data_IF_995239796265
#
_entry.id   IF_995239796265
#
_cell.length_a   1.000
_cell.length_b   1.000
_cell.length_c   1.000
_cell.angle_alpha   90.00
_cell.angle_beta   90.00
_cell.angle_gamma   90.00
#
_symmetry.space_group_name_H-M   'P 1'
#
loop_
_entity.id
_entity.type
_entity.pdbx_description
1 polymer ?
#
# COMPACT_ATOMS: atom_id res chain seq x y z
N UNK A 1 5.83 -23.11 12.31
CA UNK A 1 5.44 -22.95 11.36
C UNK A 1 5.87 -22.55 10.39
N UNK A 2 5.48 -22.60 9.13
CA UNK A 2 6.06 -21.73 7.64
C UNK A 2 5.25 -20.09 7.52
N UNK A 3 5.87 -19.15 6.97
CA UNK A 3 5.16 -18.30 6.62
C UNK A 3 3.87 -18.65 5.70
N UNK A 4 3.76 -19.62 4.81
CA UNK A 4 2.72 -20.22 4.09
C UNK A 4 1.54 -20.60 4.71
N UNK A 5 1.73 -20.67 5.84
CA UNK A 5 0.68 -21.40 6.84
C UNK A 5 -0.19 -19.78 7.33
N UNK A 6 0.72 -18.94 7.81
CA UNK A 6 0.38 -17.77 8.43
C UNK A 6 -0.18 -16.99 6.48
N UNK A 7 0.14 -16.88 5.70
CA UNK A 7 -0.30 -16.54 4.52
C UNK A 7 -1.84 -17.25 4.13
N UNK A 8 -1.91 -18.40 4.39
CA UNK A 8 -3.34 -18.85 4.16
C UNK A 8 -4.54 -18.06 5.02
N UNK A 9 -4.39 -17.78 6.70
CA UNK A 9 -5.39 -17.15 7.18
C UNK A 9 -5.85 -15.59 7.10
N UNK A 10 -4.96 -14.78 5.86
CA UNK A 10 -5.19 -14.28 5.30
C UNK A 10 -6.00 -13.89 4.29
N UNK A 11 -6.42 -15.00 3.52
CA UNK A 11 -6.93 -15.73 1.96
C UNK A 11 -8.03 -14.62 1.77
N UNK A 12 -9.03 -14.52 2.56
CA UNK A 12 -10.17 -13.46 2.93
C UNK A 12 -10.24 -12.04 2.53
N UNK A 13 -8.65 -11.41 2.91
CA UNK A 13 -8.71 -9.94 2.67
C UNK A 13 -7.79 -9.80 1.51
N UNK A 14 -8.54 -9.52 0.66
CA UNK A 14 -7.92 -9.67 -0.80
C UNK A 14 -7.38 -7.59 -1.57
N UNK A 15 -7.66 -6.88 -0.54
CA UNK A 15 -7.03 -5.81 -0.78
C UNK A 15 -5.38 -5.50 0.05
N UNK A 16 -5.56 -6.20 0.99
CA UNK A 16 -4.21 -6.58 1.49
C UNK A 16 -3.03 -7.14 1.56
N UNK A 17 -3.34 -7.75 0.31
CA UNK A 17 -2.29 -8.91 -0.41
C UNK A 17 -0.73 -7.95 0.02
N UNK A 18 -0.31 -7.12 -0.60
CA UNK A 18 0.99 -6.46 -0.87
C UNK A 18 1.05 -6.42 0.38
N UNK A 19 0.36 -5.58 1.51
CA UNK A 19 1.22 -5.09 2.56
C UNK A 19 1.34 -6.21 3.64
N UNK A 20 0.70 -7.52 3.99
CA UNK A 20 0.47 -8.41 4.22
C UNK A 20 1.95 -9.31 3.84
N UNK A 21 2.14 -9.74 2.34
CA UNK A 21 3.03 -9.76 1.86
C UNK A 21 4.83 -9.26 2.41
N UNK A 22 4.62 -8.18 2.27
CA UNK A 22 5.72 -7.07 2.86
C UNK A 22 6.06 -7.47 4.01
N UNK A 23 4.99 -7.32 5.23
CA UNK A 23 5.21 -7.96 6.28
C UNK A 23 5.85 -9.30 7.15
N UNK A 24 5.33 -10.27 6.13
CA UNK A 24 5.39 -11.25 5.97
C UNK A 24 7.27 -11.84 5.64
N UNK A 25 7.75 -10.42 4.81
CA UNK A 25 9.15 -10.12 4.43
C UNK A 25 10.04 -9.48 5.13
N UNK A 26 9.39 -9.13 6.31
CA UNK A 26 10.32 -8.13 7.24
C UNK A 26 9.98 -6.51 7.45
N UNK A 27 8.84 -6.19 6.16
CA UNK A 27 8.70 -4.83 6.07
C UNK A 27 7.20 -4.98 7.01
N UNK A 28 7.09 -5.07 8.31
CA UNK A 28 6.50 -5.45 9.21
C UNK A 28 6.43 -6.46 10.94
N UNK A 29 4.97 -6.37 11.27
CA UNK A 29 4.92 -7.16 12.47
C UNK A 29 3.97 -8.68 12.22
N UNK A 30 4.35 -9.38 12.80
CA UNK A 30 3.47 -10.49 12.95
C UNK A 30 3.25 -10.86 14.26
N UNK A 31 2.14 -11.21 14.79
CA UNK A 31 1.82 -11.44 16.00
C UNK A 31 0.76 -12.84 15.90
N UNK A 32 0.99 -13.74 16.85
CA UNK A 32 -0.39 -14.86 16.51
C UNK A 32 -0.42 -15.04 17.84
N UNK A 33 -1.72 -16.01 18.05
CA UNK A 33 -2.28 -16.26 19.49
C UNK A 33 -1.53 -17.59 20.21
N UNK A 34 -1.12 -18.11 18.89
CA UNK A 34 0.06 -19.59 19.75
C UNK A 34 1.14 -19.20 19.10
N UNK A 35 2.41 -19.32 19.63
CA UNK A 35 3.61 -19.46 18.75
C UNK A 35 4.25 -20.91 18.26
N UNK A 36 3.68 -22.02 18.82
CA UNK A 36 3.47 -23.45 18.07
C UNK A 36 2.61 -23.82 17.44
N UNK A 37 1.28 -23.61 17.40
CA UNK A 37 0.07 -24.27 16.54
C UNK A 37 -0.78 -22.58 16.63
N UNK A 38 -0.54 -21.92 16.10
CA UNK A 38 -1.76 -20.71 15.37
C UNK A 38 -2.36 -20.84 14.51
N UNK A 39 -3.90 -20.63 15.51
CA UNK A 39 -5.13 -20.48 14.96
C UNK A 39 -5.42 -19.39 14.42
N UNK A 40 -4.85 -18.10 14.54
CA UNK A 40 -5.02 -16.66 14.76
C UNK A 40 -3.92 -15.80 14.60
N UNK A 41 -3.84 -14.89 13.16
CA UNK A 41 -2.45 -13.65 13.01
C UNK A 41 -2.89 -12.47 12.94
N UNK A 42 -2.53 -11.74 13.33
CA UNK A 42 -2.17 -10.15 13.12
C UNK A 42 -0.88 -9.62 12.38
N UNK A 43 -1.07 -8.61 11.54
CA UNK A 43 -0.20 -8.59 10.52
C UNK A 43 -0.02 -6.78 11.27
N UNK A 44 1.01 -6.21 11.74
CA UNK A 44 1.17 -4.91 11.84
C UNK A 44 1.98 -4.22 10.71
N UNK A 45 1.64 -3.27 9.96
CA UNK A 45 2.28 -2.32 8.86
C UNK A 45 2.41 -1.39 8.43
N UNK A 46 2.73 -0.32 9.10
CA UNK A 46 2.58 1.14 8.71
C UNK A 46 1.35 1.67 9.83
N UNK A 47 -0.06 2.22 9.36
CA UNK A 47 -0.77 2.52 9.94
C UNK A 47 -1.93 1.27 9.69
N UNK A 48 -1.90 0.03 9.34
CA UNK A 48 -2.61 -0.76 8.97
C UNK A 48 -2.58 -2.18 10.21
N UNK A 49 -3.41 -2.44 10.48
CA UNK A 49 -3.80 -4.11 10.94
C UNK A 49 -4.53 -5.07 10.95
N UNK A 50 -4.13 -5.87 10.36
CA UNK A 50 -5.01 -7.21 9.54
C UNK A 50 -5.16 -8.27 10.63
N UNK A 51 -6.07 -8.75 10.68
CA UNK A 51 -6.44 -10.06 11.52
C UNK A 51 -7.25 -10.94 10.07
N UNK A 52 -6.57 -12.46 10.48
CA UNK A 52 -6.73 -13.55 9.92
C UNK A 52 -6.66 -14.34 11.35
N UNK A 53 -7.57 -15.55 10.16
CA UNK A 53 -8.06 -16.85 10.85
C UNK A 53 -8.91 -16.65 11.81
N UNK A 54 -9.32 -17.83 12.97
CA UNK A 54 -10.01 -18.22 13.94
C UNK A 54 -9.98 -16.65 14.51
N UNK A 55 -11.01 -15.85 15.13
CA UNK A 55 -11.27 -14.71 15.91
C UNK A 55 -10.83 -14.77 17.78
N UNK A 56 -9.97 -14.75 17.71
CA UNK A 56 -9.22 -14.59 18.77
C UNK A 56 -8.92 -12.91 20.04
N UNK A 57 -9.68 -12.85 21.22
CA UNK A 57 -10.14 -11.59 21.77
C UNK A 57 -8.25 -11.28 22.38
N UNK A 58 -8.04 -12.15 23.17
CA UNK A 58 -6.81 -11.87 23.28
C UNK A 58 -5.50 -11.27 22.26
N UNK A 59 -5.37 -12.15 21.24
CA UNK A 59 -5.07 -11.58 20.13
C UNK A 59 -5.64 -10.12 19.67
N UNK A 60 -6.50 -9.56 19.22
CA UNK A 60 -6.98 -8.62 19.18
C UNK A 60 -6.75 -7.51 20.37
N UNK A 61 -6.75 -7.51 21.16
CA UNK A 61 -6.48 -7.05 22.71
C UNK A 61 -4.68 -6.81 22.87
N UNK A 62 -4.17 -7.55 22.52
CA UNK A 62 -2.52 -7.53 22.31
C UNK A 62 -1.98 -7.01 21.29
N UNK A 63 -2.65 -7.02 20.16
CA UNK A 63 -2.49 -6.54 18.54
C UNK A 63 -2.46 -4.62 18.84
N UNK A 64 -3.93 -4.31 19.71
CA UNK A 64 -4.45 -2.54 19.12
C UNK A 64 -3.33 -2.07 20.32
N UNK A 65 -2.92 -2.86 21.07
CA UNK A 65 -1.92 -2.37 22.68
C UNK A 65 -0.46 -2.07 22.11
N UNK A 66 -0.48 -2.91 20.67
CA UNK A 66 1.52 -2.92 20.35
C UNK A 66 1.75 -2.21 20.31
N UNK A 67 1.08 -1.05 19.65
CA UNK A 67 1.66 0.83 19.74
C UNK A 67 0.50 1.42 20.13
N UNK A 68 0.86 2.61 20.52
CA UNK A 68 0.09 3.91 21.08
C UNK A 68 0.21 4.74 19.26
N UNK A 69 -0.93 4.24 18.38
CA UNK A 69 -1.55 4.93 17.46
C UNK A 69 -2.99 4.97 16.78
N UNK A 70 -3.65 5.15 16.08
CA UNK A 70 -4.52 4.70 15.65
C UNK A 70 -4.73 3.78 14.28
N UNK A 71 -5.14 2.61 14.01
CA UNK A 71 -4.88 1.93 13.12
C UNK A 71 -6.62 1.62 12.35
N UNK A 72 -5.72 1.85 10.79
CA UNK A 72 -6.48 1.01 9.85
C UNK A 72 -6.83 -0.37 9.69
N UNK A 73 -8.23 -1.23 10.32
CA UNK A 73 -8.37 -2.07 11.15
C UNK A 73 -8.87 -3.02 9.73
N UNK A 74 -8.24 -4.11 9.30
CA UNK A 74 -8.95 -5.04 8.58
C UNK A 74 -8.94 -6.72 8.85
N UNK A 75 -10.39 -7.20 8.71
CA UNK A 75 -10.51 -8.55 9.25
C UNK A 75 -11.99 -9.16 9.30
N UNK A 76 -11.93 -10.35 9.21
CA UNK A 76 -13.25 -10.91 9.35
C UNK A 76 -14.19 -10.02 10.33
N UNK A 77 -15.79 -10.17 10.18
CA UNK A 77 -17.05 -9.36 10.57
C UNK A 77 -16.73 -9.77 12.31
N UNK A 78 -15.82 -10.95 12.66
CA UNK A 78 -15.97 -11.67 13.80
C UNK A 78 -15.03 -10.86 14.62
N UNK A 79 -13.90 -10.68 13.72
CA UNK A 79 -12.73 -9.51 14.62
C UNK A 79 -13.11 -8.17 14.45
N UNK A 80 -13.83 -7.82 13.66
CA UNK A 80 -13.95 -6.07 13.54
C UNK A 80 -14.71 -6.06 14.15
N UNK A 81 -15.88 -6.81 14.82
CA UNK A 81 -16.70 -7.14 16.06
C UNK A 81 -15.86 -7.09 17.67
N UNK A 82 -14.52 -7.74 17.63
CA UNK A 82 -14.03 -8.10 19.24
C UNK A 82 -13.29 -6.45 18.77
N UNK A 83 -12.72 -6.03 17.90
CA UNK A 83 -11.91 -4.65 17.84
C UNK A 83 -12.76 -3.75 18.78
N UNK A 84 -14.58 -3.55 17.85
CA UNK A 84 -14.86 -2.48 18.52
C UNK A 84 -15.37 -2.39 20.34
N UNK A 85 -15.19 -4.05 20.57
CA UNK A 85 -15.61 -3.73 22.12
C UNK A 85 -14.12 -3.28 22.89
N UNK A 86 -12.62 -3.74 22.13
CA UNK A 86 -12.02 -2.92 22.60
C UNK A 86 -11.81 -1.43 22.70
N UNK A 87 -12.44 -0.84 21.35
CA UNK A 87 -11.73 0.68 21.20
C UNK A 87 -12.94 0.97 19.66
N UNK A 88 -13.27 2.73 19.88
CA UNK A 88 -14.02 2.93 18.90
C UNK A 88 -13.64 3.30 18.05
N UNK A 89 -14.29 3.19 16.67
CA UNK A 89 -13.66 3.50 15.56
C UNK A 89 -14.69 4.03 14.39
N UNK A 90 -14.13 4.16 13.58
CA UNK A 90 -15.39 5.03 12.17
C UNK A 90 -15.84 3.85 10.94
N UNK A 91 -16.44 3.55 10.21
CA UNK A 91 -16.59 2.31 9.23
C UNK A 91 -15.93 3.26 7.86
N UNK A 92 -14.86 2.42 7.21
CA UNK A 92 -14.68 2.96 5.96
C UNK A 92 -14.75 1.85 5.14
N UNK A 93 -15.24 1.88 3.76
CA UNK A 93 -15.07 0.89 2.66
C UNK A 93 -13.71 1.21 1.96
N UNK A 94 -13.10 0.35 1.59
CA UNK A 94 -12.06 0.11 0.98
C UNK A 94 -12.16 -0.54 -0.47
N UNK A 95 -11.76 -0.39 -1.61
CA UNK A 95 -11.89 -1.02 -3.34
C UNK A 95 -11.15 -1.76 -3.15
N UNK A 96 -11.03 -3.29 -3.19
CA UNK A 96 -10.15 -4.20 -3.43
C UNK A 96 -10.06 -3.85 -5.26
N UNK A 97 -8.98 -4.68 -5.48
CA UNK A 97 -7.91 -4.87 -7.12
C UNK A 97 -7.39 -6.07 -7.30
N UNK A 98 -8.51 -6.53 -8.18
CA UNK A 98 -7.32 -8.15 -8.49
C UNK A 98 -5.84 -8.13 -8.85
N UNK A 99 -5.63 -8.52 -7.77
CA UNK A 99 -4.16 -8.51 -7.99
C UNK A 99 -3.15 -9.02 -8.79
N UNK A 100 -3.83 -10.57 -9.57
CA UNK A 100 -3.47 -10.97 -10.45
C UNK A 100 -3.99 -10.56 -12.02
N UNK A 101 -4.83 -9.59 -11.85
CA UNK A 101 -4.73 -8.54 -12.79
C UNK A 101 -3.93 -6.88 -13.13
N UNK A 102 -2.65 -7.35 -13.57
CA UNK A 102 -1.97 -6.32 -13.79
C UNK A 102 -2.60 -5.43 -15.18
N UNK A 103 -1.84 -4.34 -14.75
CA UNK A 103 -2.49 -2.79 -16.17
C UNK A 103 -1.58 -3.56 -17.35
N UNK A 104 -1.81 -3.61 -18.60
CA UNK A 104 -0.97 -3.56 -19.92
C UNK A 104 -0.19 -2.39 -19.98
N UNK A 105 1.04 -2.66 -19.89
CA UNK A 105 2.61 -1.66 -20.46
C UNK A 105 2.21 -0.85 -21.10
N UNK A 106 1.18 -1.88 -22.88
CA UNK A 106 1.19 -0.89 -23.46
C UNK A 106 0.37 0.39 -23.16
N UNK A 107 -0.92 0.22 -22.23
CA UNK A 107 -1.62 1.07 -22.37
C UNK A 107 -1.20 2.36 -21.13
N UNK A 108 -0.16 1.68 -20.01
CA UNK A 108 0.62 2.23 -19.40
C UNK A 108 1.29 3.56 -20.05
N UNK A 109 2.60 3.13 -20.87
CA UNK A 109 2.93 3.64 -22.07
C UNK A 109 2.44 4.71 -22.57
N UNK A 110 1.37 4.35 -22.98
CA UNK A 110 0.50 5.55 -24.02
C UNK A 110 0.34 6.74 -22.77
N UNK A 111 -0.13 6.39 -22.17
CA UNK A 111 -0.54 7.48 -20.83
C UNK A 111 0.80 8.34 -20.93
N UNK A 112 1.68 7.81 -20.52
CA UNK A 112 2.74 8.55 -20.90
C UNK A 112 3.93 9.36 -22.07
N UNK A 113 3.18 8.93 -22.98
CA UNK A 113 3.38 9.17 -24.31
C UNK A 113 3.55 10.94 -24.65
N UNK A 114 2.69 11.34 -23.83
CA UNK A 114 2.42 12.93 -23.95
C UNK A 114 2.25 13.28 -22.21
N UNK A 115 3.35 13.63 -21.80
CA UNK A 115 3.39 14.63 -20.63
C UNK A 115 3.09 16.37 -21.20
N UNK A 116 2.63 16.85 -19.98
CA UNK A 116 1.92 18.12 -20.10
C UNK A 116 3.43 19.10 -20.62
N UNK A 117 3.25 20.26 -21.01
CA UNK A 117 4.67 21.42 -21.03
C UNK A 117 5.18 21.22 -19.76
N UNK A 118 5.96 21.53 -19.54
CA UNK A 118 6.90 21.82 -18.03
C UNK A 118 7.02 20.57 -16.79
N UNK A 119 6.14 19.67 -17.34
CA UNK A 119 6.18 18.10 -16.16
C UNK A 119 7.31 17.21 -16.79
N UNK A 120 7.73 16.49 -15.71
CA UNK A 120 8.73 15.85 -15.74
C UNK A 120 8.42 14.60 -14.41
N UNK A 121 9.21 13.51 -14.90
CA UNK A 121 8.75 12.19 -13.55
C UNK A 121 10.72 12.22 -13.26
N UNK A 122 10.04 12.32 -11.85
CA UNK A 122 11.74 12.12 -11.61
C UNK A 122 11.83 10.96 -10.39
N UNK A 123 12.97 10.12 -10.84
CA UNK A 123 13.10 8.79 -9.58
C UNK A 123 13.09 9.26 -7.97
N UNK A 124 12.60 8.63 -7.02
CA UNK A 124 12.92 8.99 -5.85
C UNK A 124 14.02 8.24 -5.69
N UNK A 125 15.30 9.21 -5.22
CA UNK A 125 16.50 8.96 -4.84
C UNK A 125 16.71 9.13 -3.44
N UNK A 126 17.73 9.68 -3.22
CA UNK A 126 18.32 10.01 -1.53
C UNK A 126 17.83 11.40 -1.07
N UNK A 127 17.99 12.27 -2.62
CA UNK A 127 17.67 14.01 -2.06
C UNK A 127 15.67 13.77 -2.55
N UNK A 128 15.52 13.11 -3.23
CA UNK A 128 13.78 12.95 -3.18
C UNK A 128 13.19 12.38 -1.86
N UNK A 129 13.95 11.32 -1.51
CA UNK A 129 13.64 10.71 -0.01
C UNK A 129 13.65 12.13 0.81
N UNK A 130 14.70 12.77 1.18
CA UNK A 130 14.42 13.73 2.16
C UNK A 130 13.62 14.82 2.21
N UNK A 131 13.48 15.27 0.62
CA UNK A 131 12.13 16.10 0.15
C UNK A 131 10.72 15.45 1.05
N UNK A 132 10.33 14.09 0.52
CA UNK A 132 9.49 13.95 1.12
C UNK A 132 8.96 13.61 2.37
N UNK A 133 10.26 12.94 3.04
CA UNK A 133 10.38 12.80 4.80
C UNK A 133 10.04 14.14 5.10
N UNK A 134 9.82 15.66 5.25
CA UNK A 134 9.72 16.72 5.47
C UNK A 134 8.57 17.19 4.76
N UNK A 135 7.59 17.09 3.67
CA UNK A 135 6.41 17.36 2.95
C UNK A 135 5.05 16.61 3.28
N UNK A 136 4.20 17.08 3.80
CA UNK A 136 3.05 16.05 4.82
C UNK A 136 2.51 15.46 4.07
N UNK A 137 2.42 15.75 2.47
CA UNK A 137 1.43 14.94 1.45
C UNK A 137 2.96 13.90 0.96
N UNK A 138 3.41 14.13 0.81
CA UNK A 138 4.40 13.25 0.53
C UNK A 138 5.31 11.92 1.62
N UNK A 139 4.97 12.43 2.71
CA UNK A 139 5.63 12.01 3.80
C UNK A 139 5.33 9.83 3.81
N UNK A 140 4.14 9.43 3.33
CA UNK A 140 3.89 8.16 3.13
C UNK A 140 4.69 7.54 2.03
N UNK A 141 4.93 8.00 1.00
CA UNK A 141 5.56 6.94 -0.23
C UNK A 141 6.95 6.97 0.55
N UNK A 142 7.82 7.04 1.19
CA UNK A 142 8.65 6.51 2.04
C UNK A 142 8.61 5.97 3.77
N UNK A 143 6.99 6.18 4.17
CA UNK A 143 7.18 6.13 5.47
C UNK A 143 7.17 4.76 6.24
N UNK A 144 7.05 4.06 4.82
CA UNK A 144 7.56 2.40 5.36
C UNK A 144 8.72 2.05 5.86
N UNK A 145 9.66 2.77 5.13
CA UNK A 145 11.45 2.45 4.92
C UNK A 145 12.18 3.50 5.78
N UNK A 146 12.82 2.56 6.25
CA UNK A 146 14.71 3.30 6.33
C UNK A 146 14.82 3.96 5.09
N UNK A 147 15.89 5.12 5.31
CA UNK A 147 16.28 4.92 3.73
C UNK A 147 17.31 4.05 3.01
N UNK A 148 18.13 3.34 3.77
CA UNK A 148 18.91 2.06 3.56
C UNK A 148 17.76 0.97 2.66
N UNK A 149 16.54 1.07 3.41
CA UNK A 149 16.16 -0.36 2.66
C UNK A 149 15.10 0.53 1.72
N UNK A 150 14.72 1.66 1.74
CA UNK A 150 14.37 2.13 0.70
C UNK A 150 14.97 1.86 -0.78
N UNK A 151 16.06 2.52 -0.30
CA UNK A 151 17.16 2.85 -1.54
C UNK A 151 17.82 1.42 -2.07
N UNK A 152 17.11 -0.02 -1.18
CA UNK A 152 17.60 -1.68 -1.70
C UNK A 152 15.80 -2.06 -2.70
N UNK A 153 15.01 -1.80 -1.50
CA UNK A 153 13.32 -2.47 -2.65
C UNK A 153 12.71 -1.33 -2.52
N UNK A 154 12.61 -0.10 -2.91
CA UNK A 154 11.70 1.02 -2.62
C UNK A 154 11.61 1.49 -4.15
N UNK A 155 10.38 1.54 -4.72
CA UNK A 155 10.57 2.38 -6.01
C UNK A 155 9.50 3.60 -5.69
N UNK A 156 9.99 4.59 -6.48
CA UNK A 156 8.61 5.75 -6.67
C UNK A 156 9.22 6.42 -7.59
N UNK A 157 8.33 7.35 -8.08
CA UNK A 157 8.52 8.72 -8.60
C UNK A 157 7.73 9.87 -8.29
N UNK A 158 8.32 11.11 -8.41
CA UNK A 158 8.12 12.78 -8.17
C UNK A 158 7.34 13.21 -9.56
N UNK A 159 6.71 13.76 -10.01
CA UNK A 159 6.13 14.53 -10.74
C UNK A 159 6.06 16.17 -10.32
N UNK A 160 7.74 16.60 -11.12
CA UNK A 160 7.80 18.21 -11.09
C UNK A 160 6.99 18.66 -11.97
N UNK A 161 6.34 19.55 -11.58
CA UNK A 161 5.54 20.54 -12.51
C UNK A 161 6.61 22.09 -12.35
N UNK A 162 6.81 22.87 -13.36
CA UNK A 162 7.54 24.00 -13.46
C UNK A 162 8.47 24.55 -11.93
N UNK A 163 9.18 23.25 -12.27
CA UNK A 163 10.17 23.09 -11.18
C UNK A 163 9.98 23.22 -9.68
N UNK A 164 8.62 22.38 -9.51
CA UNK A 164 8.28 22.22 -8.15
C UNK A 164 7.44 20.59 -8.34
N UNK A 165 7.98 19.72 -6.76
CA UNK A 165 7.09 18.82 -6.81
C UNK A 165 5.90 19.02 -5.95
N UNK A 166 5.00 18.23 -7.06
CA UNK A 166 3.67 18.40 -7.14
C UNK A 166 2.61 17.33 -6.74
N UNK A 167 3.19 16.39 -7.20
CA UNK A 167 2.37 14.49 -6.92
C UNK A 167 3.49 13.53 -7.00
N UNK A 168 3.08 12.47 -6.82
CA UNK A 168 4.16 11.30 -6.85
C UNK A 168 3.25 10.22 -6.41
N UNK A 169 3.75 8.58 -6.70
CA UNK A 169 3.48 7.40 -6.69
C UNK A 169 5.02 6.68 -5.81
N UNK A 170 4.51 5.41 -5.16
CA UNK A 170 5.67 5.33 -4.46
C UNK A 170 5.16 3.46 -3.66
N UNK A 171 6.11 2.79 -3.73
CA UNK A 171 5.91 1.31 -2.87
C UNK A 171 5.89 1.97 -1.44
N UNK A 172 4.33 2.01 -1.11
CA UNK A 172 4.35 2.15 0.57
C UNK A 172 4.32 0.82 0.87
N UNK A 173 4.70 -0.16 0.25
CA UNK A 173 5.03 -1.50 1.18
C UNK A 173 6.27 -2.22 -0.38
N UNK A 174 7.05 -2.76 0.15
CA UNK A 174 7.73 -3.81 -0.75
C UNK A 174 8.14 -5.19 -0.48
N UNK A 175 8.02 -6.11 -1.21
CA UNK A 175 8.43 -7.92 -1.22
C UNK A 175 9.40 -8.45 -2.18
N UNK A 176 9.65 -9.28 -2.37
CA UNK A 176 10.43 -9.91 -3.63
C UNK A 176 9.43 -10.18 -4.38
N UNK A 177 8.18 -10.59 -4.36
CA UNK A 177 6.94 -10.35 -5.81
C UNK A 177 6.31 -9.26 -6.30
N UNK A 178 6.71 -8.21 -5.53
CA UNK A 178 6.06 -7.12 -5.46
C UNK A 178 5.84 -5.68 -4.56
N UNK A 179 4.84 -5.09 -5.12
CA UNK A 179 5.31 -3.79 -4.22
C UNK A 179 3.48 -3.47 -3.83
N UNK A 180 2.93 -2.59 -2.90
CA UNK A 180 1.81 -2.15 -2.75
C UNK A 180 1.99 -0.50 -3.09
N UNK A 181 1.01 -0.09 -3.86
CA UNK A 181 0.94 1.27 -4.52
C UNK A 181 0.58 2.43 -3.27
N UNK A 182 1.46 3.61 -3.26
CA UNK A 182 1.20 4.77 -2.59
C UNK A 182 0.92 6.01 -3.67
N UNK A 183 -0.18 6.52 -3.67
CA UNK A 183 -0.22 7.83 -4.82
C UNK A 183 -0.90 9.17 -3.79
N UNK A 184 -0.07 9.88 -4.03
CA UNK A 184 -0.71 11.26 -3.49
C UNK A 184 -0.35 12.61 -4.57
N UNK A 185 -1.24 13.59 -4.36
CA UNK A 185 -0.84 14.84 -4.72
C UNK A 185 -1.19 16.02 -4.03
N UNK A 186 -0.15 17.44 -4.01
CA UNK A 186 -0.06 18.19 -3.05
C UNK A 186 -1.50 18.72 -3.25
N UNK A 187 -2.47 19.18 -2.40
CA UNK A 187 -3.59 20.04 -2.46
C UNK A 187 -4.19 21.09 -3.42
N UNK A 188 -2.87 21.68 -3.34
CA UNK A 188 -3.07 23.02 -4.89
C UNK A 188 -2.76 22.43 -6.42
N UNK A 189 -2.58 21.10 -6.54
CA UNK A 189 -2.41 20.83 -7.93
C UNK A 189 -2.95 19.36 -8.10
N UNK A 190 -4.30 19.21 -7.49
CA UNK A 190 -4.91 18.17 -7.58
C UNK A 190 -6.04 18.57 -9.00
N UNK A 191 -6.59 17.31 -9.45
CA UNK A 191 -7.10 17.44 -10.95
C UNK A 191 -6.10 17.62 -12.22
N UNK A 192 -4.96 17.71 -11.75
CA UNK A 192 -4.59 18.11 -13.11
C UNK A 192 -3.77 16.69 -14.14
N UNK A 193 -4.44 15.35 -13.23
CA UNK A 193 -3.93 13.69 -13.86
C UNK A 193 -2.52 13.57 -13.29
N UNK A 194 -1.58 14.34 -12.37
CA UNK A 194 -0.50 14.18 -11.79
C UNK A 194 -0.33 12.91 -11.25
N UNK A 195 -1.14 12.25 -10.63
CA UNK A 195 -1.10 11.32 -9.90
C UNK A 195 -1.39 10.13 -10.45
N UNK A 196 -1.80 10.05 -11.56
CA UNK A 196 -2.16 8.93 -12.74
C UNK A 196 -0.76 8.57 -13.74
N UNK A 197 -0.51 9.55 -14.00
CA UNK A 197 1.51 9.77 -14.70
C UNK A 197 2.14 9.60 -13.89
N UNK A 198 2.32 9.72 -12.36
CA UNK A 198 3.21 9.16 -11.28
C UNK A 198 2.96 7.42 -11.48
N UNK A 199 1.71 6.87 -10.84
CA UNK A 199 1.82 5.51 -10.92
C UNK A 199 1.76 4.80 -12.12
N UNK A 200 1.50 5.09 -13.29
CA UNK A 200 1.58 5.02 -14.86
C UNK A 200 3.07 4.43 -14.81
N UNK A 201 3.90 5.38 -14.45
CA UNK A 201 5.62 5.23 -14.48
C UNK A 201 5.73 4.58 -13.57
N UNK A 202 5.25 4.16 -12.12
CA UNK A 202 5.88 3.33 -10.73
C UNK A 202 5.70 2.08 -11.58
N UNK A 203 4.26 1.68 -12.09
CA UNK A 203 4.25 0.36 -12.34
C UNK A 203 5.02 -0.04 -13.42
N UNK A 204 5.14 0.78 -14.45
CA UNK A 204 6.49 0.05 -15.53
C UNK A 204 7.90 -0.30 -14.71
N UNK A 205 7.67 0.49 -13.98
CA UNK A 205 9.25 0.33 -13.02
C UNK A 205 9.03 -0.81 -12.64
N UNK A 206 8.09 -1.30 -11.78
CA UNK A 206 7.98 -2.28 -11.26
C UNK A 206 7.75 -3.95 -11.82
N UNK A 207 6.81 -3.89 -13.00
CA UNK A 207 6.22 -4.63 -14.19
C UNK A 207 8.44 -4.87 -14.80
N UNK A 208 8.61 -4.11 -15.12
CA UNK A 208 10.43 -4.32 -15.82
C UNK A 208 11.21 -4.78 -14.55
N UNK A 209 10.63 -4.73 -13.82
CA UNK A 209 12.15 -5.69 -12.18
C UNK A 209 10.90 -6.90 -11.93
N UNK A 210 10.07 -7.75 -12.97
CA UNK A 210 9.51 -8.63 -12.62
C UNK A 210 8.55 -8.25 -11.49
N UNK A 211 8.27 -7.61 -11.21
CA UNK A 211 6.96 -7.33 -10.01
C UNK A 211 5.83 -6.96 -10.35
N UNK A 212 4.86 -7.69 -9.18
CA UNK A 212 3.30 -7.14 -9.42
C UNK A 212 3.56 -5.75 -8.47
N UNK A 213 2.27 -4.53 -9.21
CA UNK A 213 1.97 -3.43 -8.17
C UNK A 213 0.54 -3.75 -8.08
N UNK A 214 0.23 -4.36 -6.60
CA UNK A 214 -1.18 -4.12 -6.00
C UNK A 214 -1.23 -2.95 -5.66
N UNK A 215 -2.92 -2.61 -5.53
CA UNK A 215 -3.61 -1.30 -5.30
C UNK A 215 -5.12 -1.77 -4.37
N UNK A 216 -4.57 -1.03 -3.21
CA UNK A 216 -6.08 -1.20 -2.17
C UNK A 216 -6.32 0.56 -2.02
N UNK A 217 -7.71 0.69 -2.54
CA UNK A 217 -8.43 1.84 -3.15
C UNK A 217 -8.91 2.74 -1.18
N UNK A 218 -7.99 3.51 -0.90
CA UNK A 218 -8.61 4.09 0.23
C UNK A 218 -10.49 5.04 0.08
N UNK A 219 -10.56 5.43 -0.90
CA UNK A 219 -11.73 6.03 -1.56
C UNK A 219 -12.15 6.34 -3.14
N UNK A 220 -12.65 6.63 -3.51
CA UNK A 220 -13.05 6.70 -4.94
C UNK A 220 -12.22 7.62 -5.92
N UNK A 221 -11.89 8.69 -5.29
CA UNK A 221 -11.06 9.27 -5.99
C UNK A 221 -9.34 7.91 -6.46
N UNK A 222 -9.24 7.24 -5.81
CA UNK A 222 -8.18 6.28 -5.47
C UNK A 222 -8.27 5.30 -6.96
N UNK A 223 -10.19 4.74 -6.62
CA UNK A 223 -10.24 3.70 -7.07
C UNK A 223 -10.37 4.25 -8.76
N UNK A 224 -10.68 5.44 -8.88
CA UNK A 224 -11.00 6.05 -10.22
C UNK A 224 -9.40 5.97 -11.21
N UNK A 225 -8.59 6.16 -10.46
CA UNK A 225 -7.24 6.57 -10.54
C UNK A 225 -6.41 5.18 -10.86
N UNK A 226 -6.88 4.08 -10.32
CA UNK A 226 -6.30 2.82 -10.48
C UNK A 226 -6.90 1.86 -11.79
N UNK A 227 -8.78 2.55 -12.10
CA UNK A 227 -8.97 2.42 -12.99
C UNK A 227 -9.13 2.83 -14.21
N UNK A 228 -8.48 4.23 -14.44
CA UNK A 228 -7.76 4.78 -15.07
C UNK A 228 -6.72 3.66 -16.13
N UNK A 229 -5.54 3.31 -15.11
CA UNK A 229 -4.69 2.54 -15.34
C UNK A 229 -4.54 1.03 -15.96
N UNK A 230 -5.64 0.68 -15.34
CA UNK A 230 -6.58 -0.72 -16.54
C UNK A 230 -6.14 -1.10 -15.18
N UNK A 231 -6.60 -1.23 -13.80
CA UNK A 231 -6.49 -2.43 -12.66
C UNK A 231 -8.55 -2.89 -12.89
N UNK A 232 -8.31 -3.55 -12.65
CA UNK A 232 -10.13 -4.42 -12.53
C UNK A 232 -10.28 -4.25 -10.69
N UNK A 233 -11.78 -3.88 -10.18
CA UNK A 233 -11.54 -4.20 -8.97
C UNK A 233 -12.28 -5.39 -8.86
N UNK A 234 -12.23 -6.10 -7.81
CA UNK A 234 -12.52 -7.13 -7.40
C UNK A 234 -13.72 -7.41 -7.15
N UNK A 235 -14.51 -8.30 -8.19
CA UNK A 235 -15.60 -8.89 -7.58
C UNK A 235 -15.92 -9.67 -6.15
N UNK A 236 -16.64 -8.71 -5.53
CA UNK A 236 -16.93 -9.87 -3.93
C UNK A 236 -18.22 -11.30 -4.47
#
# INVERSE_FOLDING_TARGET
>A
MSSADIRGMFAGLLGAHGIIEAALNGQGRVMTDDSARPSSAAVLAGDFLFFGGEPSEELVRRALNAENRAWIVQGSSAFLALVQAHRSGTWSERIAFDPCRQPEDAHLTALLANLPQGVTLVPIGAAEMAFCRKTPWAADFVGMFTDAAYARSGLGVLVCADGAFVSGASSYAAYPGGIEVEVDTAPAHRGHGYATLAAAKLILTAHQQGKIATWDAANETSAHIAQKLGYRVTCT
#
